data_IF_506456752968
#
_entry.id   IF_506456752968
#
_cell.length_a   1.000
_cell.length_b   1.000
_cell.length_c   1.000
_cell.angle_alpha   90.00
_cell.angle_beta   90.00
_cell.angle_gamma   90.00
#
_symmetry.space_group_name_H-M   'P 1'
#
loop_
_entity.id
_entity.type
_entity.pdbx_description
1 polymer ?
#
# COMPACT_ATOMS: atom_id res chain seq x y z
N UNK A 1 9.82 -13.93 -22.52
CA UNK A 1 9.23 -14.30 -21.36
C UNK A 1 10.78 -13.66 -20.68
N UNK A 2 11.36 -12.82 -20.71
CA UNK A 2 12.66 -12.47 -20.55
C UNK A 2 12.90 -11.51 -19.45
N UNK A 3 11.53 -10.70 -19.19
CA UNK A 3 11.63 -9.08 -18.31
C UNK A 3 10.57 -10.08 -17.20
N UNK A 4 9.90 -11.00 -17.23
CA UNK A 4 9.01 -11.97 -15.67
C UNK A 4 8.07 -10.58 -15.65
N UNK A 5 8.01 -10.45 -14.55
CA UNK A 5 6.44 -9.40 -14.17
C UNK A 5 6.86 -7.85 -14.33
N UNK A 6 7.85 -7.31 -14.39
CA UNK A 6 8.19 -6.31 -15.07
C UNK A 6 7.91 -6.18 -16.72
N UNK A 7 8.09 -6.46 -17.51
CA UNK A 7 7.67 -7.38 -19.04
C UNK A 7 6.15 -7.29 -19.22
N UNK A 8 5.96 -8.47 -17.58
CA UNK A 8 4.20 -8.25 -18.01
C UNK A 8 3.32 -7.28 -17.59
N UNK A 9 3.91 -5.92 -16.92
CA UNK A 9 3.58 -4.95 -16.28
C UNK A 9 3.46 -4.10 -17.42
N UNK A 10 4.87 -3.64 -18.26
CA UNK A 10 5.23 -2.63 -19.46
C UNK A 10 4.61 -3.40 -20.67
N UNK A 11 4.38 -4.60 -21.01
CA UNK A 11 4.00 -4.75 -22.26
C UNK A 11 2.19 -4.41 -21.88
N UNK A 12 1.83 -4.28 -20.86
CA UNK A 12 0.48 -4.18 -20.52
C UNK A 12 -0.01 -2.64 -20.60
N UNK A 13 1.08 -1.66 -19.92
CA UNK A 13 0.80 -0.43 -20.69
C UNK A 13 1.45 0.64 -21.66
N UNK A 14 2.15 -0.88 -22.54
CA UNK A 14 2.38 -0.08 -24.05
C UNK A 14 1.12 -0.69 -24.32
N UNK A 15 0.14 -1.32 -24.40
CA UNK A 15 -1.12 -1.43 -25.29
C UNK A 15 -0.78 -3.01 -25.95
N UNK A 16 0.27 -3.91 -25.72
CA UNK A 16 0.19 -5.21 -26.40
C UNK A 16 -0.64 -6.05 -26.36
N UNK A 17 -1.46 -5.94 -24.64
CA UNK A 17 -2.20 -7.23 -25.12
C UNK A 17 -3.54 -6.55 -24.03
N UNK A 18 -4.89 -6.88 -23.80
CA UNK A 18 -5.79 -6.53 -23.18
C UNK A 18 -5.94 -7.31 -22.45
N UNK A 19 -6.83 -7.09 -21.06
CA UNK A 19 -7.64 -8.03 -20.10
C UNK A 19 -8.58 -7.28 -19.45
N UNK A 20 -9.99 -7.98 -20.16
CA UNK A 20 -11.19 -7.12 -19.12
C UNK A 20 -11.01 -7.33 -17.70
N UNK A 21 -10.30 -8.47 -16.73
CA UNK A 21 -10.83 -8.56 -15.55
C UNK A 21 -9.29 -9.02 -15.00
N UNK A 22 -8.45 -7.92 -14.61
CA UNK A 22 -6.95 -8.05 -15.01
C UNK A 22 -6.95 -8.47 -13.10
N UNK A 23 -7.91 -8.31 -12.32
CA UNK A 23 -8.27 -8.88 -10.66
C UNK A 23 -8.21 -10.41 -11.15
N UNK A 24 -9.24 -11.07 -11.35
CA UNK A 24 -9.14 -12.62 -11.31
C UNK A 24 -8.04 -13.20 -12.48
N UNK A 25 -7.28 -12.51 -13.64
CA UNK A 25 -6.28 -12.90 -14.12
C UNK A 25 -5.08 -13.04 -13.06
N UNK A 26 -4.82 -12.30 -12.09
CA UNK A 26 -3.83 -12.42 -11.68
C UNK A 26 -4.07 -13.12 -10.40
N UNK A 27 -5.22 -13.37 -9.59
CA UNK A 27 -5.46 -14.22 -8.94
C UNK A 27 -5.51 -15.48 -9.25
N UNK A 28 -5.72 -16.59 -10.89
CA UNK A 28 -5.47 -17.61 -11.33
C UNK A 28 -4.04 -17.43 -11.46
N UNK A 29 -3.32 -16.96 -12.18
CA UNK A 29 -2.04 -16.73 -11.98
C UNK A 29 -1.03 -17.12 -10.83
N UNK A 30 -1.50 -16.21 -9.68
CA UNK A 30 -0.89 -16.73 -8.53
C UNK A 30 -1.43 -17.86 -7.81
N UNK A 31 -2.47 -18.27 -7.63
CA UNK A 31 -3.06 -19.95 -7.86
C UNK A 31 -2.24 -20.74 -8.50
N UNK A 32 -1.92 -20.44 -9.72
CA UNK A 32 -1.62 -21.65 -10.59
C UNK A 32 -0.04 -21.60 -10.14
N UNK A 33 0.58 -20.38 -9.37
CA UNK A 33 1.99 -20.40 -8.66
C UNK A 33 3.10 -20.60 -10.09
N UNK A 34 2.77 -19.78 -11.26
CA UNK A 34 3.34 -19.54 -12.46
C UNK A 34 4.73 -18.83 -12.10
N UNK A 35 4.36 -18.28 -11.49
CA UNK A 35 5.39 -17.39 -11.11
C UNK A 35 6.48 -18.05 -10.77
N UNK A 36 6.68 -19.62 -10.05
CA UNK A 36 7.50 -20.13 -9.58
C UNK A 36 7.92 -20.96 -10.83
N UNK A 37 6.88 -21.89 -11.72
CA UNK A 37 7.25 -22.39 -13.15
C UNK A 37 8.00 -21.69 -14.30
N UNK A 38 8.27 -20.13 -14.33
CA UNK A 38 9.21 -19.34 -14.88
C UNK A 38 10.51 -19.61 -15.02
N UNK A 39 11.19 -20.68 -16.05
CA UNK A 39 12.54 -20.63 -15.99
C UNK A 39 13.46 -19.75 -15.86
N UNK A 40 13.68 -19.79 -14.17
CA UNK A 40 15.01 -19.28 -13.80
C UNK A 40 16.31 -19.39 -14.43
N UNK A 41 16.00 -17.85 -15.42
CA UNK A 41 17.66 -17.65 -15.58
C UNK A 41 18.82 -17.21 -14.37
N UNK A 42 19.40 -17.14 -14.96
CA UNK A 42 20.88 -16.87 -14.34
C UNK A 42 21.19 -15.35 -14.14
N UNK A 43 20.54 -14.37 -14.63
CA UNK A 43 20.73 -13.37 -14.86
C UNK A 43 19.85 -12.60 -13.76
N UNK A 44 18.15 -13.46 -13.26
CA UNK A 44 17.62 -13.11 -12.32
C UNK A 44 18.02 -13.21 -11.08
N UNK A 45 18.92 -14.62 -10.88
CA UNK A 45 20.02 -14.94 -9.53
C UNK A 45 20.91 -13.87 -9.66
N UNK A 46 21.85 -13.47 -10.42
CA UNK A 46 22.40 -12.12 -10.53
C UNK A 46 22.23 -11.21 -9.89
N UNK A 47 20.97 -10.66 -10.76
CA UNK A 47 19.83 -9.52 -10.50
C UNK A 47 19.46 -8.87 -8.76
N UNK A 48 18.73 -10.21 -8.90
CA UNK A 48 18.68 -9.99 -6.98
C UNK A 48 19.63 -10.04 -6.33
N UNK A 49 20.91 -10.69 -6.28
CA UNK A 49 21.87 -10.79 -5.24
C UNK A 49 22.55 -9.16 -5.61
N UNK A 50 22.66 -8.76 -6.83
CA UNK A 50 22.82 -7.40 -6.53
C UNK A 50 22.30 -6.21 -6.53
N UNK A 51 21.00 -6.67 -6.53
CA UNK A 51 19.83 -5.91 -5.91
C UNK A 51 19.97 -5.47 -4.26
N UNK A 52 20.48 -7.25 -3.62
CA UNK A 52 20.49 -7.02 -2.48
C UNK A 52 21.92 -6.31 -1.83
N UNK A 53 23.18 -6.70 -2.39
CA UNK A 53 24.38 -6.24 -2.25
C UNK A 53 24.21 -4.22 -2.24
N UNK A 54 23.22 -4.08 -3.02
CA UNK A 54 23.75 -2.70 -3.59
C UNK A 54 22.17 -2.18 -3.03
N UNK A 55 21.54 -2.42 -1.88
CA UNK A 55 20.95 -1.59 -0.71
C UNK A 55 20.63 -0.21 -1.17
N UNK A 56 19.76 0.16 -2.47
CA UNK A 56 19.32 1.66 -2.82
C UNK A 56 18.58 2.11 -1.36
N UNK A 57 18.08 1.28 -0.79
CA UNK A 57 16.99 1.84 0.54
C UNK A 57 17.77 2.64 1.67
N UNK A 58 18.53 3.61 1.52
CA UNK A 58 19.30 4.24 2.26
C UNK A 58 18.39 5.41 3.04
N UNK A 59 18.32 5.93 4.15
CA UNK A 59 17.73 7.23 4.73
C UNK A 59 17.96 8.44 3.83
N UNK A 60 18.92 8.58 3.53
CA UNK A 60 18.71 9.48 2.14
C UNK A 60 18.18 9.83 0.84
N UNK A 61 17.77 8.03 0.26
CA UNK A 61 16.94 7.89 -0.67
C UNK A 61 15.36 7.76 -0.57
N UNK A 62 15.16 7.73 0.67
CA UNK A 62 13.56 7.34 1.57
C UNK A 62 12.72 8.62 0.80
N UNK A 63 13.59 9.54 0.56
CA UNK A 63 12.76 11.39 0.46
C UNK A 63 12.40 10.93 -1.12
N UNK A 64 12.96 10.51 -1.80
CA UNK A 64 13.25 10.51 -3.42
C UNK A 64 12.22 9.40 -3.61
N UNK A 65 11.93 8.43 -3.19
CA UNK A 65 10.96 7.33 -2.88
C UNK A 65 9.45 7.69 -2.60
N UNK A 66 9.86 8.62 -1.78
CA UNK A 66 8.28 9.22 -1.19
C UNK A 66 7.84 10.40 -2.35
N UNK A 67 8.48 10.96 -2.74
CA UNK A 67 8.02 12.04 -3.38
C UNK A 67 7.76 11.60 -4.72
N UNK A 68 8.23 10.56 -5.38
CA UNK A 68 7.85 9.97 -6.44
C UNK A 68 6.56 9.16 -6.58
N UNK A 69 6.61 8.46 -5.65
CA UNK A 69 4.94 7.86 -5.63
C UNK A 69 4.10 8.22 -4.63
N UNK A 70 4.12 9.82 -4.18
CA UNK A 70 3.11 10.38 -3.50
C UNK A 70 2.50 11.63 -4.06
N UNK A 71 3.51 12.08 -4.97
CA UNK A 71 3.09 13.52 -5.77
C UNK A 71 2.00 12.97 -7.25
N UNK A 72 1.25 12.38 -7.31
CA UNK A 72 0.53 11.97 -7.97
C UNK A 72 -0.39 13.24 -7.12
N UNK A 73 -0.78 14.03 -7.55
CA UNK A 73 -1.61 15.16 -7.01
C UNK A 73 -3.23 14.29 -5.77
N UNK A 74 -3.42 15.19 -4.78
CA UNK A 74 -4.45 14.98 -4.14
C UNK A 74 -5.96 14.95 -4.76
N UNK A 75 -6.03 15.68 -6.18
CA UNK A 75 -7.36 15.37 -6.67
C UNK A 75 -7.68 14.32 -7.31
N UNK A 76 -6.55 13.12 -7.85
CA UNK A 76 -6.80 11.60 -7.49
C UNK A 76 -7.19 10.64 -6.67
N UNK A 77 -6.45 11.02 -5.47
CA UNK A 77 -6.55 10.32 -3.96
C UNK A 77 -8.25 10.51 -3.08
N UNK A 78 -8.36 12.13 -3.28
CA UNK A 78 -9.92 12.71 -2.81
C UNK A 78 -10.60 12.16 -3.75
N UNK A 79 -10.81 11.57 -4.88
CA UNK A 79 -11.73 11.03 -5.93
C UNK A 79 -12.01 9.15 -5.72
N UNK A 80 -10.86 9.12 -5.25
CA UNK A 80 -10.77 7.14 -4.96
C UNK A 80 -10.90 6.87 -3.90
N UNK A 81 -10.39 7.37 -2.70
CA UNK A 81 -10.07 7.21 -1.17
C UNK A 81 -11.60 7.60 -0.64
N UNK A 82 -11.67 7.23 0.33
CA UNK A 82 -12.67 7.66 1.97
C UNK A 82 -12.69 8.71 2.31
N UNK A 83 -13.35 9.63 2.58
CA UNK A 83 -13.20 10.90 3.19
C UNK A 83 -12.61 11.47 3.88
N UNK A 84 -11.51 10.34 4.94
CA UNK A 84 -10.55 10.43 5.86
C UNK A 84 -8.66 10.06 4.93
N UNK A 85 -9.07 9.74 3.32
CA UNK A 85 -7.93 9.80 2.67
C UNK A 85 -7.11 8.93 3.10
N UNK A 86 -7.51 7.43 3.87
CA UNK A 86 -6.84 6.21 4.25
C UNK A 86 -6.34 5.54 2.91
N UNK A 87 -5.28 6.05 2.86
CA UNK A 87 -4.71 5.17 1.41
C UNK A 87 -3.87 3.72 1.96
N UNK A 88 -4.57 3.40 2.72
CA UNK A 88 -4.24 1.72 3.26
C UNK A 88 -5.11 0.41 3.47
N UNK A 89 -5.40 -0.40 3.70
CA UNK A 89 -6.62 -1.38 3.72
C UNK A 89 -7.43 -1.34 4.66
N UNK A 90 -8.63 -1.43 4.40
CA UNK A 90 -9.92 -1.40 4.82
C UNK A 90 -9.84 -2.58 5.64
N UNK A 91 -10.97 -2.24 6.70
CA UNK A 91 -11.40 -3.70 7.96
C UNK A 91 -13.19 -3.87 7.26
N UNK A 92 -13.24 -4.88 6.40
CA UNK A 92 -14.90 -5.45 5.52
C UNK A 92 -15.52 -6.13 6.48
N UNK A 93 -14.97 -6.55 7.80
CA UNK A 93 -15.84 -8.17 8.56
C UNK A 93 -17.31 -7.68 8.23
N UNK A 94 -17.65 -6.41 8.73
CA UNK A 94 -19.63 -5.86 8.24
C UNK A 94 -19.48 -4.87 7.71
N UNK A 95 -18.66 -4.41 7.39
CA UNK A 95 -18.44 -2.77 6.44
C UNK A 95 -19.39 -3.04 4.81
N UNK A 96 -20.12 -2.35 4.41
CA UNK A 96 -21.02 -2.13 3.55
C UNK A 96 -20.49 -1.06 2.35
N UNK A 97 -19.21 -0.57 2.84
CA UNK A 97 -18.83 1.09 1.96
C UNK A 97 -16.99 1.01 2.17
N UNK A 98 -16.46 1.66 1.36
CA UNK A 98 -15.40 1.75 1.60
C UNK A 98 -15.08 2.78 3.25
N UNK A 99 -15.81 3.68 3.26
CA UNK A 99 -15.92 4.47 4.65
C UNK A 99 -16.10 3.97 5.70
N UNK A 100 -17.00 2.96 6.12
CA UNK A 100 -17.53 1.86 6.91
C UNK A 100 -15.92 1.13 7.14
N UNK A 101 -15.58 0.43 6.23
CA UNK A 101 -14.32 -0.21 6.19
C UNK A 101 -13.03 0.58 6.96
N UNK A 102 -13.02 1.83 6.35
CA UNK A 102 -11.79 2.64 7.53
C UNK A 102 -12.04 3.12 8.42
N UNK A 103 -13.15 2.95 8.92
CA UNK A 103 -13.90 3.25 10.28
C UNK A 103 -13.27 2.73 10.93
N UNK A 104 -13.85 0.88 10.99
CA UNK A 104 -13.95 -0.57 11.10
C UNK A 104 -12.43 -1.09 11.31
N UNK A 105 -11.58 -0.15 10.61
CA UNK A 105 -10.44 -0.47 10.64
C UNK A 105 -9.34 0.01 11.75
N UNK A 106 -10.60 1.85 11.69
CA UNK A 106 -9.65 2.71 13.16
C UNK A 106 -9.96 2.14 14.06
N UNK A 107 -11.06 1.97 14.77
CA UNK A 107 -11.72 0.88 15.64
C UNK A 107 -10.88 -0.26 16.21
N UNK A 108 -11.01 -0.97 15.22
CA UNK A 108 -10.20 -2.44 15.71
C UNK A 108 -8.13 -1.89 16.06
N UNK A 109 -7.65 -0.54 15.34
CA UNK A 109 -6.59 -0.18 15.96
C UNK A 109 -6.80 -0.03 17.47
N UNK A 110 -7.97 1.07 17.75
CA UNK A 110 -7.94 1.35 18.84
C UNK A 110 -7.74 0.04 20.07
N UNK A 111 -9.08 -0.36 19.51
CA UNK A 111 -9.41 -1.32 20.75
C UNK A 111 -8.10 -2.23 20.93
N UNK A 112 -7.31 -2.82 19.53
CA UNK A 112 -5.93 -3.76 20.05
C UNK A 112 -4.93 -2.79 20.67
N UNK A 113 -4.54 -1.52 20.62
CA UNK A 113 -3.80 -1.05 21.74
C UNK A 113 -4.39 -0.26 22.99
N UNK A 114 -5.88 -0.60 23.48
CA UNK A 114 -6.14 -1.07 24.40
C UNK A 114 -6.36 0.49 25.34
N UNK A 115 -6.59 1.67 24.24
CA UNK A 115 -6.09 3.01 24.70
C UNK A 115 -7.50 3.56 25.18
N UNK A 116 -6.71 4.75 26.44
CA UNK A 116 -7.35 5.38 27.32
C UNK A 116 -7.51 6.95 27.09
N UNK A 117 -8.29 7.43 27.25
CA UNK A 117 -8.22 8.90 27.83
C UNK A 117 -6.98 9.62 28.48
N UNK A 118 -6.07 10.21 27.35
CA UNK A 118 -4.90 11.09 28.48
C UNK A 118 -3.83 10.39 27.78
N UNK A 119 -3.91 8.95 26.87
CA UNK A 119 -2.83 8.92 26.75
C UNK A 119 -2.18 9.15 25.53
N UNK A 120 -0.91 9.42 24.97
CA UNK A 120 0.12 9.62 24.30
C UNK A 120 0.36 8.67 23.01
N UNK A 121 0.23 9.15 21.70
CA UNK A 121 0.30 7.90 20.62
C UNK A 121 1.45 8.09 19.80
N UNK A 122 2.32 7.47 19.20
CA UNK A 122 3.33 7.81 18.17
C UNK A 122 2.64 6.98 16.80
N UNK A 123 2.06 8.10 15.92
CA UNK A 123 2.16 7.33 14.95
C UNK A 123 2.84 7.61 13.18
N UNK A 124 3.51 6.81 13.11
CA UNK A 124 4.99 6.44 12.29
C UNK A 124 4.53 6.42 10.60
N UNK A 125 4.21 7.63 10.01
CA UNK A 125 3.46 7.59 8.76
C UNK A 125 2.45 7.14 8.55
N UNK A 126 2.18 8.44 9.49
CA UNK A 126 0.65 8.73 9.68
C UNK A 126 0.00 9.45 8.33
N UNK A 127 0.36 9.34 7.08
CA UNK A 127 -0.27 10.21 6.11
C UNK A 127 -0.83 11.37 5.86
N UNK A 128 -2.12 11.70 5.27
CA UNK A 128 -2.88 12.70 5.90
C UNK A 128 -3.09 13.49 7.22
N UNK A 129 -3.23 12.29 8.15
CA UNK A 129 -3.10 12.41 9.42
C UNK A 129 -4.23 11.37 9.86
N UNK A 130 -4.81 11.66 11.19
CA UNK A 130 -5.63 10.71 11.65
C UNK A 130 -7.12 11.56 11.48
N UNK A 131 -7.50 11.49 10.47
CA UNK A 131 -8.88 12.93 10.28
C UNK A 131 -10.66 11.64 10.44
N UNK A 132 -10.30 10.55 11.31
CA UNK A 132 -11.56 9.79 11.27
C UNK A 132 -12.03 10.93 12.82
N UNK A 133 -13.17 11.87 12.67
CA UNK A 133 -13.87 12.60 13.95
C UNK A 133 -14.20 11.89 14.72
N UNK A 134 -14.40 11.04 15.14
CA UNK A 134 -15.22 10.07 16.15
C UNK A 134 -14.65 9.43 17.14
N UNK A 135 -13.49 8.64 16.62
CA UNK A 135 -12.60 8.06 17.61
C UNK A 135 -11.13 8.57 18.22
N UNK A 136 -10.36 9.46 17.20
CA UNK A 136 -9.20 9.78 17.48
C UNK A 136 -9.06 10.96 18.37
N UNK A 137 -10.14 11.88 17.94
CA UNK A 137 -10.04 13.35 18.94
C UNK A 137 -10.66 13.64 20.58
N UNK A 138 -10.63 12.22 21.09
CA UNK A 138 -11.13 11.84 22.44
C UNK A 138 -9.94 10.83 22.65
N UNK A 139 -9.11 10.92 21.92
CA UNK A 139 -8.02 9.70 22.76
C UNK A 139 -6.50 10.36 22.69
N UNK A 140 -6.70 11.52 21.30
CA UNK A 140 -4.88 11.73 20.84
C UNK A 140 -4.91 13.06 20.78
N UNK A 141 -4.03 13.74 21.47
CA UNK A 141 -3.65 14.86 21.29
C UNK A 141 -2.78 15.74 20.35
N UNK A 142 -1.89 14.95 20.36
CA UNK A 142 -1.04 15.35 18.87
C UNK A 142 -0.42 13.75 18.35
N UNK A 143 0.00 14.32 16.72
CA UNK A 143 0.51 13.16 15.75
C UNK A 143 1.45 14.30 15.32
N UNK A 144 2.85 13.44 15.29
CA UNK A 144 4.12 13.93 14.72
C UNK A 144 5.02 13.35 13.68
N UNK A 145 5.04 13.85 12.35
CA UNK A 145 6.24 13.20 11.99
C UNK A 145 7.40 13.43 12.83
N UNK A 146 8.28 12.33 12.67
CA UNK A 146 9.90 12.12 13.36
C UNK A 146 10.45 12.02 11.96
#
# INVERSE_FOLDING_TARGET
MQEGSLGLGESYMDGWWECERLDIFFHKVLRAGLEKQLPHHFKDTLRIAGARLFNLQSKKRAWIVGKEHYDLGNDLFSRMLDPYMQYSCGYWKEAQSLEAAQQAKLDLICRKLELEPGMRVLDIGCGWGPVSPNIWREIIRSASWV
#
